data_IF_967772017318
#
_entry.id   IF_967772017318
#
_cell.length_a   1.000
_cell.length_b   1.000
_cell.length_c   1.000
_cell.angle_alpha   90.00
_cell.angle_beta   90.00
_cell.angle_gamma   90.00
#
_symmetry.space_group_name_H-M   'P 1'
#
loop_
_entity.id
_entity.type
_entity.pdbx_description
1 polymer ?
#
# COMPACT_ATOMS: atom_id res chain seq x y z
N UNK A 1 6.71 61.56 -51.68
CA UNK A 1 6.38 60.41 -51.20
C UNK A 1 7.51 59.78 -50.18
N UNK A 2 7.86 60.27 -49.02
CA UNK A 2 7.15 59.84 -47.67
C UNK A 2 8.14 58.82 -47.00
N UNK A 3 8.63 58.80 -46.26
CA UNK A 3 9.46 57.86 -45.47
C UNK A 3 8.76 57.26 -44.83
N UNK A 4 7.96 56.16 -44.29
CA UNK A 4 7.64 55.40 -43.30
C UNK A 4 8.36 55.27 -41.90
N UNK A 5 8.02 56.27 -40.98
CA UNK A 5 9.05 55.84 -40.00
C UNK A 5 8.48 54.15 -39.02
N UNK A 6 9.35 53.37 -38.63
CA UNK A 6 8.64 52.43 -37.92
C UNK A 6 8.60 52.92 -36.38
N UNK A 7 6.92 52.61 -35.93
CA UNK A 7 7.06 53.18 -34.11
C UNK A 7 7.98 51.42 -33.56
N UNK A 8 8.40 51.63 -32.46
CA UNK A 8 8.93 50.68 -31.66
C UNK A 8 7.87 50.17 -30.89
N UNK A 9 7.56 48.96 -30.80
CA UNK A 9 7.00 48.12 -30.12
C UNK A 9 6.93 48.54 -28.44
N UNK A 10 6.63 48.57 -27.29
CA UNK A 10 6.91 48.50 -25.69
C UNK A 10 7.52 47.24 -25.50
N UNK A 11 8.80 47.06 -24.93
CA UNK A 11 8.91 45.16 -24.23
C UNK A 11 7.83 45.02 -23.04
N UNK A 12 7.96 44.01 -22.56
CA UNK A 12 7.37 43.46 -21.67
C UNK A 12 8.03 43.90 -20.54
N UNK A 13 7.52 44.12 -19.52
CA UNK A 13 8.20 44.44 -17.97
C UNK A 13 8.12 43.58 -17.21
N UNK A 14 9.20 43.34 -16.74
CA UNK A 14 8.97 42.11 -15.63
C UNK A 14 8.53 42.18 -14.21
N UNK A 15 7.46 41.78 -13.59
CA UNK A 15 6.67 41.26 -12.70
C UNK A 15 7.70 41.33 -11.74
N UNK A 16 7.52 41.97 -10.90
CA UNK A 16 7.95 42.41 -9.41
C UNK A 16 7.85 40.98 -8.01
N UNK A 17 8.44 40.65 -7.53
CA UNK A 17 8.61 39.50 -6.83
C UNK A 17 7.59 40.28 -5.72
N UNK A 18 6.34 39.42 -5.76
CA UNK A 18 5.33 39.10 -4.39
C UNK A 18 5.87 38.60 -3.31
N UNK A 19 5.69 39.47 -2.25
CA UNK A 19 6.09 39.53 -0.68
C UNK A 19 5.47 38.12 -0.13
N UNK A 20 6.69 37.09 0.20
CA UNK A 20 5.99 36.06 0.81
C UNK A 20 5.43 36.38 2.01
N UNK A 21 3.95 35.68 2.24
CA UNK A 21 3.77 35.90 3.73
C UNK A 21 4.09 35.18 4.35
N UNK A 22 4.24 34.91 5.67
CA UNK A 22 4.68 34.76 7.08
C UNK A 22 3.97 33.44 7.24
N UNK A 23 4.77 31.98 7.69
CA UNK A 23 4.06 30.98 7.69
C UNK A 23 4.15 30.97 9.03
N UNK A 24 2.53 30.40 9.51
CA UNK A 24 2.53 30.39 10.79
C UNK A 24 3.28 29.08 11.64
N UNK A 25 3.88 29.62 12.97
CA UNK A 25 4.44 28.84 13.30
C UNK A 25 3.64 27.47 14.20
N UNK A 26 4.15 26.20 13.83
CA UNK A 26 3.23 24.63 14.37
C UNK A 26 3.37 25.03 15.84
N UNK A 27 2.14 24.55 16.67
CA UNK A 27 2.32 24.52 17.98
C UNK A 27 3.35 23.63 18.52
N UNK A 28 3.22 23.78 19.81
CA UNK A 28 4.25 22.55 20.81
C UNK A 28 3.85 21.54 20.74
N UNK A 29 4.36 20.29 20.03
CA UNK A 29 4.11 19.50 20.00
C UNK A 29 4.39 18.28 21.68
N UNK A 30 3.39 18.13 22.38
CA UNK A 30 3.11 17.58 23.41
C UNK A 30 3.78 15.94 23.34
N UNK A 31 4.78 15.36 23.85
CA UNK A 31 5.33 14.28 24.19
C UNK A 31 4.04 13.32 24.31
N UNK A 32 4.02 12.03 23.43
CA UNK A 32 2.83 11.10 24.45
C UNK A 32 3.44 10.39 25.69
N UNK A 33 2.43 10.10 26.45
CA UNK A 33 2.75 9.50 27.50
C UNK A 33 3.16 8.08 27.53
N UNK A 34 4.31 7.79 27.63
CA UNK A 34 4.66 6.58 27.79
C UNK A 34 4.53 5.62 28.95
N UNK A 35 3.46 4.86 27.94
CA UNK A 35 3.27 3.56 29.25
C UNK A 35 4.33 2.89 30.31
N UNK A 36 4.06 2.34 31.38
CA UNK A 36 5.16 2.18 32.22
C UNK A 36 5.52 0.78 31.38
N UNK A 37 6.84 0.57 31.39
CA UNK A 37 7.73 -0.97 30.79
C UNK A 37 7.49 -2.36 31.78
N UNK A 38 6.60 -3.03 30.69
CA UNK A 38 6.76 -4.39 31.38
C UNK A 38 7.55 -5.26 31.30
N UNK A 39 7.82 -6.14 32.59
CA UNK A 39 8.97 -6.58 33.12
C UNK A 39 9.27 -7.56 31.85
N UNK A 40 10.49 -7.65 31.84
CA UNK A 40 11.27 -8.23 30.78
C UNK A 40 11.21 -9.96 31.01
N UNK A 41 10.84 -10.92 29.79
CA UNK A 41 10.61 -12.10 29.83
C UNK A 41 11.93 -12.58 29.92
N UNK A 42 11.64 -14.24 30.89
CA UNK A 42 12.70 -14.68 30.91
C UNK A 42 13.94 -15.30 29.76
N UNK A 43 14.82 -15.86 30.17
CA UNK A 43 15.98 -16.28 28.74
C UNK A 43 14.95 -17.54 28.94
N UNK A 44 14.95 -17.85 27.60
CA UNK A 44 14.63 -19.26 27.02
C UNK A 44 16.02 -19.87 27.16
N UNK A 45 15.61 -20.94 27.41
CA UNK A 45 17.07 -22.04 27.78
C UNK A 45 17.13 -22.79 26.53
N UNK A 46 17.82 -22.67 25.78
CA UNK A 46 18.29 -23.65 24.53
C UNK A 46 18.30 -24.81 24.87
N UNK A 47 17.29 -25.75 24.15
CA UNK A 47 17.40 -27.20 24.56
C UNK A 47 18.01 -27.33 23.19
N UNK A 48 19.09 -28.14 23.31
CA UNK A 48 19.60 -27.97 21.73
C UNK A 48 19.13 -30.25 21.53
N UNK A 49 18.33 -30.11 20.37
CA UNK A 49 17.90 -31.54 20.36
C UNK A 49 18.29 -31.74 19.12
N UNK A 50 18.88 -33.01 19.03
CA UNK A 50 19.78 -33.64 18.26
C UNK A 50 18.75 -34.14 16.86
N UNK A 51 19.92 -34.18 15.98
CA UNK A 51 19.83 -34.72 14.70
C UNK A 51 18.52 -35.55 13.94
N UNK A 52 17.67 -35.17 12.89
CA UNK A 52 17.32 -35.40 11.92
C UNK A 52 17.04 -36.50 12.12
N UNK A 53 15.50 -37.08 12.07
CA UNK A 53 15.50 -38.47 11.35
C UNK A 53 15.75 -39.02 10.20
N UNK A 54 16.47 -38.84 9.42
CA UNK A 54 16.13 -39.56 8.22
C UNK A 54 15.01 -41.21 8.51
N UNK A 55 13.70 -41.05 8.06
CA UNK A 55 12.27 -41.78 7.39
C UNK A 55 11.66 -41.09 7.21
N UNK A 56 10.43 -41.80 5.84
CA UNK A 56 10.41 -43.23 5.53
C UNK A 56 9.84 -43.17 4.00
N UNK A 57 9.37 -43.48 2.80
CA UNK A 57 8.47 -43.69 2.45
C UNK A 57 7.35 -44.36 2.77
N UNK A 58 6.90 -43.46 3.69
CA UNK A 58 5.57 -43.94 4.87
C UNK A 58 4.28 -42.85 3.63
N UNK A 59 3.44 -43.79 3.32
CA UNK A 59 1.80 -43.67 2.67
C UNK A 59 0.64 -42.90 3.26
N UNK A 60 1.36 -41.30 4.16
CA UNK A 60 0.51 -41.03 5.03
C UNK A 60 -0.35 -39.79 4.32
N UNK A 61 -1.48 -41.21 4.13
CA UNK A 61 -2.89 -40.45 3.63
C UNK A 61 -3.37 -39.06 4.16
N UNK A 62 -2.68 -37.76 3.09
CA UNK A 62 -3.08 -36.52 2.88
C UNK A 62 -4.51 -36.73 2.96
N UNK A 63 -5.39 -36.50 4.45
CA UNK A 63 -6.86 -36.09 4.08
C UNK A 63 -6.98 -35.10 2.74
N UNK A 64 -8.07 -36.33 2.18
CA UNK A 64 -8.96 -35.32 1.48
C UNK A 64 -8.94 -34.17 1.08
N UNK A 65 -8.84 -33.15 0.62
CA UNK A 65 -9.69 -32.06 0.12
C UNK A 65 -11.17 -32.82 0.28
N UNK A 66 -11.68 -32.57 1.03
CA UNK A 66 -13.03 -32.89 1.01
C UNK A 66 -13.50 -32.23 0.01
N UNK A 67 -13.84 -33.22 -0.98
CA UNK A 67 -14.78 -32.57 -2.13
C UNK A 67 -16.18 -32.00 -1.77
N UNK A 68 -15.72 -30.94 -1.82
CA UNK A 68 -16.89 -30.18 -1.13
C UNK A 68 -17.79 -30.12 -2.27
N UNK A 69 -18.92 -31.56 -2.12
CA UNK A 69 -19.69 -31.48 -3.37
C UNK A 69 -20.19 -29.43 -4.01
N UNK A 70 -19.97 -29.12 -5.10
CA UNK A 70 -19.79 -27.88 -5.74
C UNK A 70 -21.31 -27.60 -5.86
N UNK A 71 -21.84 -28.12 -5.13
CA UNK A 71 -23.61 -27.18 -5.15
C UNK A 71 -23.47 -26.08 -6.21
N UNK A 72 -23.47 -25.71 -6.68
CA UNK A 72 -23.40 -24.30 -8.20
C UNK A 72 -24.04 -23.24 -7.12
N UNK A 73 -23.03 -22.88 -6.87
CA UNK A 73 -23.08 -21.13 -5.95
C UNK A 73 -23.75 -20.45 -6.72
N UNK A 74 -25.18 -19.94 -6.58
CA UNK A 74 -25.72 -19.04 -7.32
C UNK A 74 -26.10 -17.82 -6.51
N UNK A 75 -25.12 -16.75 -7.09
CA UNK A 75 -25.08 -15.34 -6.20
C UNK A 75 -26.12 -14.47 -5.91
N UNK A 76 -27.35 -15.01 -6.87
CA UNK A 76 -28.74 -14.53 -6.94
C UNK A 76 -29.23 -14.79 -5.46
N UNK A 77 -28.96 -16.19 -5.04
CA UNK A 77 -29.58 -16.27 -3.70
C UNK A 77 -29.34 -15.73 -2.28
N UNK A 78 -28.80 -15.20 -2.22
CA UNK A 78 -27.78 -14.55 -1.18
C UNK A 78 -28.92 -13.66 -0.98
N UNK A 79 -29.23 -13.40 0.10
CA UNK A 79 -29.88 -12.72 1.38
C UNK A 79 -29.07 -11.31 1.40
N UNK A 80 -29.17 -10.29 1.59
CA UNK A 80 -28.45 -9.08 1.80
C UNK A 80 -27.25 -8.51 2.89
N UNK A 81 -28.16 -9.50 4.19
CA UNK A 81 -27.11 -9.74 4.89
C UNK A 81 -26.07 -10.28 4.48
N UNK A 82 -25.79 -11.97 4.27
CA UNK A 82 -24.91 -12.61 3.52
C UNK A 82 -24.25 -11.89 2.81
N UNK A 83 -25.21 -11.26 1.74
CA UNK A 83 -24.05 -10.24 0.79
C UNK A 83 -23.17 -9.29 1.52
N UNK A 84 -23.33 -8.62 2.37
CA UNK A 84 -22.81 -7.59 3.12
C UNK A 84 -21.63 -7.96 3.95
N UNK A 85 -22.11 -9.45 4.21
CA UNK A 85 -21.26 -10.43 5.00
C UNK A 85 -19.70 -10.71 4.24
N UNK A 86 -19.97 -11.20 2.94
CA UNK A 86 -19.40 -11.53 1.81
C UNK A 86 -18.50 -10.29 1.34
N UNK A 87 -19.13 -9.19 1.52
CA UNK A 87 -18.61 -8.01 0.60
C UNK A 87 -17.38 -7.55 1.35
N UNK A 88 -18.20 -7.58 3.00
CA UNK A 88 -17.46 -6.91 3.75
C UNK A 88 -15.90 -7.77 4.67
N UNK A 89 -15.75 -9.42 4.11
CA UNK A 89 -15.14 -10.71 4.25
C UNK A 89 -14.12 -10.20 3.43
N UNK A 90 -14.24 -10.06 1.37
CA UNK A 90 -13.88 -10.09 0.45
C UNK A 90 -12.68 -8.53 0.58
N UNK A 91 -13.02 -7.59 0.59
CA UNK A 91 -12.90 -5.95 0.73
C UNK A 91 -11.09 -5.69 1.35
N UNK A 92 -11.76 -6.76 2.43
CA UNK A 92 -9.95 -6.48 3.32
C UNK A 92 -8.56 -6.97 2.17
N UNK A 93 -9.23 -8.90 1.63
CA UNK A 93 -8.37 -9.05 1.09
C UNK A 93 -8.34 -8.47 -0.34
N UNK A 94 -9.24 -7.69 -1.15
CA UNK A 94 -8.82 -7.53 -2.95
C UNK A 94 -8.39 -6.25 -2.55
N UNK A 95 -8.43 -5.63 -1.95
CA UNK A 95 -7.76 -4.29 -1.78
C UNK A 95 -6.33 -4.30 -1.08
N UNK A 96 -6.37 -5.17 -0.42
CA UNK A 96 -4.64 -5.72 -0.40
C UNK A 96 -3.69 -6.44 -1.40
N UNK A 97 -4.47 -6.83 -2.56
CA UNK A 97 -3.77 -7.33 -3.69
C UNK A 97 -4.14 -6.20 -4.48
N UNK A 98 -5.07 -5.83 -4.70
CA UNK A 98 -5.03 -4.19 -5.45
C UNK A 98 -3.54 -2.98 -5.20
N UNK A 99 -3.57 -3.46 -3.56
CA UNK A 99 -2.56 -2.23 -3.34
C UNK A 99 -1.04 -2.60 -3.51
N UNK A 100 -0.80 -3.88 -3.83
CA UNK A 100 0.26 -4.40 -4.01
C UNK A 100 0.70 -4.39 -5.55
N UNK A 101 -0.26 -4.95 -5.97
CA UNK A 101 -0.57 -4.65 -7.84
C UNK A 101 -0.08 -3.42 -8.27
N UNK A 102 -0.66 -2.25 -7.71
CA UNK A 102 -0.85 -1.27 -8.00
C UNK A 102 0.82 -0.60 -7.81
N UNK A 103 1.35 -0.79 -6.65
CA UNK A 103 2.93 -0.53 -5.86
C UNK A 103 3.79 -1.22 -7.10
N UNK A 104 3.55 -2.24 -7.57
CA UNK A 104 4.53 -3.08 -8.47
C UNK A 104 4.40 -2.48 -10.28
N UNK A 105 2.56 -1.70 -10.18
CA UNK A 105 3.09 -1.17 -11.68
C UNK A 105 3.18 0.03 -11.75
N UNK A 106 3.61 1.04 -10.51
CA UNK A 106 3.96 2.17 -10.17
C UNK A 106 5.54 2.10 -10.94
N UNK A 107 6.09 1.37 -9.88
CA UNK A 107 7.64 0.85 -10.00
C UNK A 107 8.14 0.17 -11.52
N UNK A 108 7.65 -0.33 -12.26
CA UNK A 108 7.33 -0.84 -13.77
C UNK A 108 7.17 0.82 -14.31
N UNK A 109 6.06 1.52 -14.63
CA UNK A 109 5.50 2.58 -15.25
C UNK A 109 6.28 4.04 -14.95
N UNK A 110 6.96 3.83 -13.58
CA UNK A 110 7.86 4.79 -13.03
C UNK A 110 9.46 4.67 -14.04
N UNK A 111 9.75 3.20 -14.05
CA UNK A 111 10.88 3.13 -14.92
C UNK A 111 10.43 3.18 -16.24
N UNK A 112 9.40 2.83 -16.68
CA UNK A 112 9.25 3.46 -18.54
C UNK A 112 9.17 4.40 -18.77
N UNK A 113 8.53 5.24 -17.50
CA UNK A 113 8.28 6.71 -17.63
C UNK A 113 9.69 7.79 -17.18
N UNK A 114 10.66 7.18 -16.88
CA UNK A 114 11.87 7.99 -16.88
C UNK A 114 12.87 8.44 -17.80
N UNK A 115 12.34 9.24 -18.85
CA UNK A 115 12.93 9.61 -20.10
C UNK A 115 14.48 10.54 -19.93
N UNK A 116 14.57 10.72 -18.29
CA UNK A 116 16.28 11.15 -17.86
C UNK A 116 17.18 9.98 -17.71
N UNK A 117 16.49 8.41 -18.00
CA UNK A 117 17.27 7.79 -17.62
C UNK A 117 17.64 6.46 -18.80
#
# INVERSE_FOLDING_TARGET
>A
MQRRDAVPTPAPTPAAPTSAAPTPTPPPVTPPHQPPEAPAPPPASRTARASSPARDSGKGKRTTTAATQIAAFDARTLTDGQFDELVHRLIGPLTRLLRTEFRLDRERIGKLRDPRR
#
